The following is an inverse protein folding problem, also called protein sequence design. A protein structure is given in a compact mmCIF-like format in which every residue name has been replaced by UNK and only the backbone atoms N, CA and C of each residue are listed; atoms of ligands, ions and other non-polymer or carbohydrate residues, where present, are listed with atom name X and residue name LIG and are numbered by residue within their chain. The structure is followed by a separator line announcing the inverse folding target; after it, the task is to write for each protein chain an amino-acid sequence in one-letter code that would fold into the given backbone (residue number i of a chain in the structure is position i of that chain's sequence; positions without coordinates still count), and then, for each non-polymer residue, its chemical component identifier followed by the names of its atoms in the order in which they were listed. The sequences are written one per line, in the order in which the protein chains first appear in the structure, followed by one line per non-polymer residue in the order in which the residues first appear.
data_IF_051493357828
#
_entry.id   IF_051493357828
#
_cell.length_a   1.000
_cell.length_b   1.000
_cell.length_c   1.000
_cell.angle_alpha   90.00
_cell.angle_beta   90.00
_cell.angle_gamma   90.00
#
_symmetry.space_group_name_H-M   'P 1'
#
loop_
_entity.id
_entity.type
_entity.pdbx_description
1 polymer ?
#
# COMPACT_ATOMS: atom_id res chain seq x y z
N UNK A 1 5.54 -21.00 -1.06
CA UNK A 1 4.14 -20.88 -1.01
C UNK A 1 3.44 -20.14 -2.50
N UNK A 2 2.19 -20.74 -2.59
CA UNK A 2 1.78 -20.05 -3.49
C UNK A 2 0.21 -18.83 -3.10
N UNK A 3 0.89 -17.50 -3.20
CA UNK A 3 -0.45 -16.78 -2.93
C UNK A 3 -1.93 -16.65 -4.07
N UNK A 4 -2.84 -16.69 -3.56
CA UNK A 4 -4.06 -16.49 -4.41
C UNK A 4 -4.13 -15.34 -4.82
N UNK A 5 -4.42 -15.09 -6.03
CA UNK A 5 -4.79 -13.54 -7.22
C UNK A 5 -5.59 -12.43 -6.14
N UNK A 6 -5.77 -12.37 -5.18
CA UNK A 6 -7.29 -11.13 -4.64
C UNK A 6 -6.36 -10.99 -3.37
N UNK A 7 -7.14 -10.07 -2.63
CA UNK A 7 -6.68 -9.38 -1.84
C UNK A 7 -6.48 -9.81 -0.47
N UNK A 8 -6.97 -11.20 -0.13
CA UNK A 8 -6.03 -11.99 0.98
C UNK A 8 -4.52 -12.47 0.39
N UNK A 9 -4.76 -13.32 -0.58
CA UNK A 9 -3.50 -13.29 -1.27
C UNK A 9 -2.03 -11.95 -1.50
N UNK A 10 -2.48 -11.35 -1.64
CA UNK A 10 -1.56 -10.00 -1.83
C UNK A 10 -1.73 -9.44 -0.52
N UNK A 11 -1.68 -9.59 0.75
CA UNK A 11 -1.84 -9.17 1.61
C UNK A 11 -0.68 -10.32 2.50
N UNK A 12 -0.99 -11.15 2.36
CA UNK A 12 -0.14 -12.52 2.81
C UNK A 12 1.42 -11.90 2.02
N UNK A 13 1.36 -12.19 0.48
CA UNK A 13 2.18 -11.64 0.10
C UNK A 13 3.35 -10.66 0.38
N UNK A 14 2.27 -9.75 0.66
CA UNK A 14 3.13 -8.13 0.90
C UNK A 14 3.80 -8.72 2.62
N UNK A 15 3.25 -9.07 3.76
CA UNK A 15 3.27 -9.46 4.83
C UNK A 15 4.96 -10.17 4.79
N UNK A 16 4.80 -11.68 3.69
CA UNK A 16 6.14 -11.94 3.89
C UNK A 16 7.65 -11.09 3.35
N UNK A 17 6.99 -10.28 2.55
CA UNK A 17 7.84 -9.25 1.84
C UNK A 17 8.40 -7.87 2.68
N UNK A 18 7.80 -7.55 3.66
CA UNK A 18 7.40 -6.97 4.96
C UNK A 18 8.64 -7.50 6.07
N UNK A 19 8.72 -8.69 6.27
CA UNK A 19 8.99 -9.42 7.18
C UNK A 19 10.77 -9.76 7.28
N UNK A 20 10.74 -9.82 5.60
CA UNK A 20 12.20 -9.86 5.08
C UNK A 20 12.86 -8.32 5.01
N UNK A 21 12.17 -7.19 4.76
CA UNK A 21 12.77 -5.94 5.02
C UNK A 21 12.66 -5.75 6.31
N UNK A 22 12.19 -5.71 7.56
CA UNK A 22 11.56 -4.90 8.82
C UNK A 22 10.92 -4.23 8.84
N UNK A 23 9.43 -4.50 8.00
CA UNK A 23 8.74 -3.57 7.84
C UNK A 23 7.53 -4.20 8.57
N UNK A 24 7.39 -2.95 9.60
CA UNK A 24 6.38 -3.82 10.73
C UNK A 24 4.59 -3.75 9.91
N UNK A 25 3.65 -4.43 10.60
CA UNK A 25 2.28 -4.40 9.94
C UNK A 25 1.69 -5.63 10.58
N UNK A 26 0.07 -6.05 10.55
CA UNK A 26 -0.28 -7.04 10.21
C UNK A 26 -1.47 -7.04 9.52
N UNK A 27 -1.79 -8.32 9.00
CA UNK A 27 -2.98 -8.68 8.06
C UNK A 27 -4.19 -7.48 8.40
N UNK A 28 -4.75 -7.56 9.56
CA UNK A 28 -5.87 -6.60 10.19
C UNK A 28 -5.83 -5.22 9.93
N UNK A 29 -4.08 -4.58 10.20
CA UNK A 29 -4.52 -3.29 9.91
C UNK A 29 -4.23 -3.13 8.52
N UNK A 30 -3.87 -3.94 7.66
CA UNK A 30 -3.61 -3.52 5.84
C UNK A 30 -4.99 -3.55 5.36
N UNK A 31 -5.81 -5.17 6.20
CA UNK A 31 -6.51 -4.76 5.22
C UNK A 31 -8.15 -3.89 5.83
N UNK A 32 -7.66 -3.24 6.84
CA UNK A 32 -8.48 -2.24 7.48
C UNK A 32 -8.58 -0.85 6.65
N UNK A 33 -7.52 -0.84 6.70
CA UNK A 33 -6.71 0.72 5.38
C UNK A 33 -7.05 0.50 4.03
N UNK A 34 -7.26 -0.98 3.68
CA UNK A 34 -7.45 -1.06 1.90
C UNK A 34 -8.69 -1.15 1.75
N UNK A 35 -9.34 -1.60 2.69
CA UNK A 35 -11.22 -1.30 2.58
C UNK A 35 -11.32 0.07 2.90
N UNK A 36 -11.06 0.60 3.72
CA UNK A 36 -11.25 2.27 3.67
C UNK A 36 -10.75 3.56 2.69
N UNK A 37 -9.59 2.82 1.85
CA UNK A 37 -9.35 3.70 1.18
C UNK A 37 -9.33 3.57 -0.44
N UNK A 38 -9.63 2.09 -0.51
CA UNK A 38 -9.95 1.16 -2.16
C UNK A 38 -11.52 0.64 -2.38
N UNK A 39 -11.57 0.71 -1.02
CA UNK A 39 -13.02 -0.91 -1.14
C UNK A 39 -11.97 -2.21 -1.67
N UNK A 40 -10.78 -2.11 -1.68
CA UNK A 40 -10.13 -3.35 -2.33
C UNK A 40 -10.33 -3.24 -3.53
N UNK A 41 -9.84 -2.18 -4.53
CA UNK A 41 -10.12 -2.03 -5.73
C UNK A 41 -8.37 -1.84 -5.98
N UNK A 42 -7.44 -2.84 -6.70
CA UNK A 42 -6.13 -2.17 -6.92
C UNK A 42 -6.07 -1.16 -7.87
N UNK A 43 -7.23 -0.93 -8.73
CA UNK A 43 -7.18 0.54 -9.57
C UNK A 43 -7.96 1.21 -9.31
N UNK A 44 -8.18 1.84 -8.13
CA UNK A 44 -8.45 2.91 -7.73
C UNK A 44 -7.42 4.18 -8.27
N UNK A 45 -8.15 5.08 -8.46
CA UNK A 45 -7.39 6.35 -8.11
C UNK A 45 -8.52 7.64 -8.26
N UNK A 46 -7.85 8.50 -7.14
CA UNK A 46 -8.15 9.82 -7.15
C UNK A 46 -7.52 10.97 -7.90
N UNK A 47 -8.87 11.63 -8.58
CA UNK A 47 -8.53 12.40 -9.61
C UNK A 47 -9.36 13.73 -8.70
N UNK A 48 -9.95 13.93 -8.03
CA UNK A 48 -10.37 15.60 -7.35
C UNK A 48 -9.64 16.42 -6.24
N UNK A 49 -8.27 15.93 -5.97
CA UNK A 49 -8.38 16.27 -4.84
C UNK A 49 -6.96 17.08 -4.74
N UNK A 50 -6.14 17.99 -4.41
CA UNK A 50 -5.17 18.57 -4.72
C UNK A 50 -3.19 18.18 -5.02
N UNK A 51 -3.76 16.57 -5.16
CA UNK A 51 -2.29 15.54 -5.35
C UNK A 51 -2.80 15.57 -6.85
N UNK A 52 -4.37 15.14 -7.02
CA UNK A 52 -4.82 15.11 -8.79
C UNK A 52 -4.42 16.69 -9.63
N UNK A 53 -4.36 17.48 -9.12
CA UNK A 53 -4.43 19.09 -9.49
C UNK A 53 -3.23 19.08 -9.74
N UNK A 54 -2.39 18.59 -9.03
CA UNK A 54 -0.89 18.41 -9.58
C UNK A 54 -0.01 17.41 -9.78
N UNK A 55 -1.35 16.47 -10.45
CA UNK A 55 -0.75 15.65 -11.49
C UNK A 55 0.04 14.44 -10.78
N UNK A 56 -0.39 14.47 -9.44
CA UNK A 56 0.28 12.84 -8.91
C UNK A 56 -0.98 12.45 -8.00
N UNK A 57 -1.70 11.56 -8.95
CA UNK A 57 -3.00 11.26 -8.16
C UNK A 57 -2.88 10.04 -7.03
N UNK A 58 -3.29 10.14 -6.00
CA UNK A 58 -3.52 8.59 -4.94
C UNK A 58 -3.47 7.61 -6.14
N UNK A 59 -3.21 6.63 -5.74
CA UNK A 59 -3.50 5.01 -6.72
C UNK A 59 -3.67 4.07 -6.35
N UNK A 60 -4.39 3.05 -6.51
CA UNK A 60 -4.13 1.78 -5.74
C UNK A 60 -4.88 1.48 -4.31
N UNK A 61 -3.88 0.00 -3.63
CA UNK A 61 -5.22 -0.41 -2.43
C UNK A 61 -4.90 0.38 -1.81
N UNK A 62 -4.15 1.06 -1.12
CA UNK A 62 -3.54 2.21 -0.51
C UNK A 62 -3.71 3.63 -0.56
N UNK A 63 -3.97 3.81 -1.76
CA UNK A 63 -3.95 5.23 -2.58
C UNK A 63 -2.89 5.84 -2.20
N UNK A 64 -1.47 5.41 -2.32
CA UNK A 64 -0.31 5.88 -2.63
C UNK A 64 0.11 7.18 -3.62
N UNK A 65 0.32 8.22 -3.17
CA UNK A 65 1.16 9.19 -4.79
C UNK A 65 2.25 8.49 -5.29
N UNK A 66 2.27 8.91 -6.19
CA UNK A 66 3.84 8.45 -7.14
C UNK A 66 5.11 8.74 -6.42
N UNK A 67 5.23 9.83 -5.96
CA UNK A 67 6.12 10.35 -5.35
C UNK A 67 6.62 9.77 -3.84
N UNK A 68 5.27 9.26 -3.31
CA UNK A 68 5.71 8.64 -2.05
C UNK A 68 5.60 6.68 -2.64
N UNK A 69 5.32 6.35 -3.55
CA UNK A 69 5.52 4.86 -3.82
C UNK A 69 7.15 4.82 -4.56
N UNK A 70 7.43 5.55 -5.02
CA UNK A 70 8.91 6.00 -5.30
C UNK A 70 9.71 5.39 -3.98
N UNK A 71 9.71 6.63 -3.16
CA UNK A 71 10.08 7.21 -2.24
C UNK A 71 10.06 5.34 -1.13
N UNK A 72 9.06 4.59 -1.29
CA UNK A 72 8.95 3.94 0.13
C UNK A 72 8.76 2.71 -0.95
N UNK A 73 9.40 2.14 -1.74
CA UNK A 73 9.22 1.33 -2.63
C UNK A 73 10.37 -0.10 -2.43
N UNK A 74 9.79 -1.49 -2.21
CA UNK A 74 10.35 -2.38 -1.54
C UNK A 74 11.13 -3.00 -2.75
N UNK A 75 12.03 -2.94 -2.58
CA UNK A 75 12.96 -4.06 -3.47
C UNK A 75 12.88 -5.97 -3.67
N UNK A 76 12.40 -6.57 -4.87
CA UNK A 76 11.90 -7.60 -5.05
C UNK A 76 9.63 -7.41 -5.57
N UNK A 77 9.21 -6.21 -5.15
CA UNK A 77 8.34 -5.50 -5.96
C UNK A 77 8.45 -5.08 -7.33
N UNK A 78 7.49 -5.12 -8.14
CA UNK A 78 6.80 -4.77 -9.45
C UNK A 78 7.16 -3.31 -8.56
N UNK A 79 7.76 -2.69 -9.85
CA UNK A 79 7.74 -0.76 -9.54
C UNK A 79 6.45 -0.42 -10.17
N UNK A 80 5.09 -0.54 -10.04
CA UNK A 80 4.00 -0.13 -10.90
C UNK A 80 3.03 0.14 -9.48
N UNK A 81 2.44 1.35 -9.42
CA UNK A 81 1.89 1.79 -7.77
C UNK A 81 0.19 1.11 -8.09
N UNK A 82 -0.22 0.54 -9.27
CA UNK A 82 -1.54 -0.46 -9.14
C UNK A 82 -0.88 -2.18 -8.84
N UNK A 83 -0.14 -2.47 -9.28
CA UNK A 83 0.66 -3.84 -8.53
C UNK A 83 -0.12 -3.82 -7.06
N UNK A 84 -1.04 -4.91 -6.96
CA UNK A 84 -1.63 -5.27 -5.07
C UNK A 84 -0.46 -5.20 -4.23
N UNK A 85 0.56 -5.62 -4.62
CA UNK A 85 1.73 -6.03 -3.63
C UNK A 85 2.69 -5.10 -3.38
N UNK A 86 3.03 -4.35 -4.51
CA UNK A 86 4.03 -3.17 -4.23
C UNK A 86 3.31 -1.77 -3.79
N UNK A 87 2.04 -1.99 -3.84
CA UNK A 87 1.40 -0.59 -3.29
C UNK A 87 0.80 -1.43 -1.71
N UNK A 88 0.65 -1.95 -1.61
CA UNK A 88 0.46 -2.82 -0.04
C UNK A 88 2.07 -2.37 0.46
N UNK A 89 2.81 -2.90 0.04
CA UNK A 89 4.46 -3.03 1.06
C UNK A 89 5.04 -1.69 0.70
N UNK A 90 4.90 -0.47 -0.19
CA UNK A 90 5.13 0.84 0.20
C UNK A 90 4.82 1.76 0.61
N UNK A 91 3.30 1.63 0.75
CA UNK A 91 2.17 1.76 2.27
C UNK A 91 2.89 1.69 3.30
N UNK A 92 2.96 0.34 3.70
CA UNK A 92 3.19 -0.01 5.01
C UNK A 92 4.88 0.63 5.37
N UNK A 93 5.70 0.17 3.85
CA UNK A 93 6.79 1.43 4.68
C UNK A 93 6.88 2.31 4.96
N UNK A 94 6.24 3.34 3.86
CA UNK A 94 6.15 4.52 4.32
C UNK A 94 5.06 4.85 5.77
N UNK A 95 3.79 3.63 5.99
CA UNK A 95 3.48 4.35 7.40
C UNK A 95 4.71 3.29 8.82
N UNK A 96 5.43 2.83 8.39
CA UNK A 96 6.50 2.07 9.49
C UNK A 96 7.75 3.81 9.95
N UNK A 97 7.91 3.87 8.54
CA UNK A 97 8.64 5.30 8.82
C UNK A 97 7.84 6.77 9.37
N UNK A 98 6.58 7.17 9.25
CA UNK A 98 5.82 7.61 9.61
C UNK A 98 4.70 7.81 10.88
N UNK A 99 4.86 6.25 11.71
CA UNK A 99 3.91 5.99 12.11
C UNK A 99 4.27 5.02 12.95
N UNK A 100 5.47 4.42 12.73
CA UNK A 100 5.94 3.10 13.10
C UNK A 100 5.63 1.67 12.69
N UNK A 101 4.27 1.76 12.35
CA UNK A 101 3.55 0.68 11.69
C UNK A 101 2.20 0.76 11.14
N UNK A 102 1.98 0.43 9.81
CA UNK A 102 0.57 0.41 9.23
C UNK A 102 -0.73 0.03 10.19
N UNK A 103 -0.44 -0.30 11.58
CA UNK A 103 -1.66 -0.62 12.42
C UNK A 103 -1.99 0.73 13.30
N UNK A 104 -1.12 1.36 13.26
CA UNK A 104 -1.30 2.82 13.71
C UNK A 104 -1.73 4.15 12.83
N UNK A 105 -2.20 3.41 11.61
CA UNK A 105 -3.15 4.59 10.43
C UNK A 105 -4.02 4.49 11.05
N UNK A 106 -5.32 5.05 10.97
CA UNK A 106 -6.80 5.51 11.34
C UNK A 106 -7.09 6.17 10.38
N UNK A 107 -6.64 7.35 9.74
CA UNK A 107 -7.23 8.24 8.80
C UNK A 107 -6.56 8.07 7.26
N UNK A 108 -6.85 8.77 6.33
CA UNK A 108 -6.84 8.18 4.69
C UNK A 108 -5.19 8.87 4.60
N UNK A 109 -4.57 8.35 4.25
CA UNK A 109 -2.98 8.95 2.90
C UNK A 109 -3.09 9.92 2.45
#
# INVERSE_FOLDING_TARGET
MTYTNNLDGWIRESLDIMAKHNIPGTYNGIYRNVIRESSGNPLAINNWDSNAAKGTPSKGLLQVIDPTFAAYHVPGTAFDPYNPVANITAACNYAAARYGSIDNVFGAY
#
